data_IF_658322029719
#
_entry.id   IF_658322029719
#
_cell.length_a   1.000
_cell.length_b   1.000
_cell.length_c   1.000
_cell.angle_alpha   90.00
_cell.angle_beta   90.00
_cell.angle_gamma   90.00
#
_symmetry.space_group_name_H-M   'P 1'
#
loop_
_entity.id
_entity.type
_entity.pdbx_description
1 polymer ?
#
# COMPACT_ATOMS: atom_id res chain seq x y z
N UNK A 1 7.35 -12.62 -23.38
CA UNK A 1 5.85 -12.14 -23.48
C UNK A 1 6.55 -10.71 -23.58
N UNK A 2 5.50 -9.88 -24.20
CA UNK A 2 5.79 -8.07 -23.92
C UNK A 2 5.50 -8.12 -22.80
N UNK A 3 6.71 -7.24 -21.89
CA UNK A 3 6.49 -6.34 -20.76
C UNK A 3 5.41 -5.31 -20.90
N UNK A 4 4.48 -5.20 -20.04
CA UNK A 4 3.55 -3.97 -19.22
C UNK A 4 4.27 -2.72 -19.28
N UNK A 5 4.04 -1.98 -20.06
CA UNK A 5 4.66 -0.59 -19.50
C UNK A 5 4.22 0.54 -18.26
N UNK A 6 4.62 0.72 -17.61
CA UNK A 6 3.81 1.24 -16.33
C UNK A 6 4.33 2.58 -16.24
N UNK A 7 3.67 3.76 -16.10
CA UNK A 7 4.14 4.86 -15.57
C UNK A 7 3.87 5.56 -14.71
N UNK A 8 4.51 6.49 -13.58
CA UNK A 8 3.96 6.93 -12.22
C UNK A 8 4.14 8.24 -12.38
N UNK A 9 2.56 8.88 -12.22
CA UNK A 9 2.27 9.76 -11.98
C UNK A 9 2.41 11.18 -10.33
N UNK A 10 3.81 11.54 -10.26
CA UNK A 10 3.62 12.15 -8.55
C UNK A 10 4.78 11.28 -7.59
N UNK A 11 6.11 11.68 -7.61
CA UNK A 11 7.12 11.17 -7.52
C UNK A 11 7.29 11.23 -5.89
N UNK A 12 6.26 11.42 -5.26
CA UNK A 12 6.17 11.67 -3.19
C UNK A 12 6.83 10.37 -2.58
N UNK A 13 5.94 10.21 -1.61
CA UNK A 13 6.48 9.45 -0.68
C UNK A 13 6.11 7.66 -1.28
N UNK A 14 4.78 7.86 -1.40
CA UNK A 14 4.44 6.24 -2.34
C UNK A 14 4.82 6.38 -3.98
N UNK A 15 4.93 7.23 -4.63
CA UNK A 15 5.37 6.96 -6.06
C UNK A 15 7.03 6.48 -6.00
N UNK A 16 7.44 7.31 -5.22
CA UNK A 16 9.19 6.51 -5.03
C UNK A 16 9.16 5.11 -5.13
N UNK A 17 8.39 4.42 -4.13
CA UNK A 17 7.72 2.87 -3.69
C UNK A 17 7.11 2.15 -4.97
N UNK A 18 6.15 2.77 -5.75
CA UNK A 18 5.64 2.53 -6.56
C UNK A 18 6.78 2.19 -7.83
N UNK A 19 7.27 2.73 -7.89
CA UNK A 19 8.44 2.93 -8.73
C UNK A 19 9.23 1.80 -8.75
N UNK A 20 9.80 2.06 -7.36
CA UNK A 20 11.01 0.89 -6.97
C UNK A 20 10.20 -0.69 -7.61
N UNK A 21 8.94 -0.97 -6.47
CA UNK A 21 7.90 -1.95 -6.78
C UNK A 21 7.81 -2.35 -8.36
N UNK A 22 7.97 -1.78 -9.15
CA UNK A 22 7.32 -2.07 -10.62
C UNK A 22 8.61 -2.06 -11.50
N UNK A 23 9.41 -1.72 -11.23
CA UNK A 23 11.07 -2.02 -11.08
C UNK A 23 11.49 -3.18 -10.91
N UNK A 24 11.11 -4.01 -9.83
CA UNK A 24 11.47 -5.27 -9.49
C UNK A 24 10.20 -6.62 -9.83
N UNK A 25 9.44 -5.67 -10.80
CA UNK A 25 8.42 -6.79 -11.61
C UNK A 25 9.06 -7.01 -13.16
N UNK A 26 9.57 -8.65 -13.17
CA UNK A 26 10.81 -8.89 -14.44
C UNK A 26 9.10 -8.96 -15.83
N UNK A 27 7.85 -8.95 -15.65
CA UNK A 27 7.15 -8.77 -16.62
C UNK A 27 6.40 -7.22 -16.99
N UNK A 28 6.89 -6.56 -16.20
CA UNK A 28 6.90 -4.75 -16.12
C UNK A 28 7.97 -4.12 -16.72
N UNK A 29 7.42 -2.98 -17.24
CA UNK A 29 8.77 -1.94 -17.52
C UNK A 29 8.02 -0.57 -16.98
N UNK A 30 9.06 -0.08 -15.98
CA UNK A 30 8.66 1.15 -15.30
C UNK A 30 9.27 2.38 -16.65
N UNK A 31 8.57 2.88 -17.25
CA UNK A 31 8.54 3.77 -18.52
C UNK A 31 9.52 4.85 -17.96
N UNK A 32 8.67 5.68 -16.91
CA UNK A 32 9.18 6.50 -15.69
C UNK A 32 8.28 7.24 -15.07
N UNK A 33 8.99 8.43 -14.54
CA UNK A 33 7.62 9.15 -13.46
C UNK A 33 7.79 10.38 -13.58
N UNK A 34 6.67 10.68 -13.09
CA UNK A 34 6.17 12.72 -13.34
C UNK A 34 6.15 13.13 -11.88
N UNK A 35 6.47 14.52 -11.93
CA UNK A 35 6.74 15.28 -10.77
C UNK A 35 6.65 16.65 -11.19
N UNK A 36 6.35 17.72 -10.41
CA UNK A 36 6.47 19.55 -10.86
C UNK A 36 7.26 19.83 -10.49
N UNK A 37 7.84 19.80 -9.15
CA UNK A 37 9.26 20.20 -8.44
C UNK A 37 10.32 19.36 -8.17
N UNK A 38 11.37 19.99 -7.49
CA UNK A 38 12.64 19.13 -7.35
C UNK A 38 12.44 19.28 -6.05
N UNK A 39 11.73 18.06 -5.57
CA UNK A 39 11.30 17.64 -4.00
C UNK A 39 12.42 16.55 -3.77
N UNK A 40 13.07 16.52 -2.38
CA UNK A 40 13.70 15.52 -1.90
C UNK A 40 14.24 14.05 -2.67
N UNK A 41 12.61 13.99 -2.74
CA UNK A 41 12.05 12.35 -3.59
C UNK A 41 13.60 12.84 -5.33
N UNK A 42 13.01 13.65 -5.84
CA UNK A 42 13.11 14.00 -6.98
C UNK A 42 14.73 14.20 -7.30
N UNK A 43 15.15 14.74 -6.23
CA UNK A 43 16.86 15.22 -6.05
C UNK A 43 17.05 14.24 -6.38
N UNK A 44 17.00 13.33 -5.08
CA UNK A 44 17.47 11.77 -4.59
C UNK A 44 17.49 10.85 -6.12
N UNK A 45 16.09 10.98 -6.92
CA UNK A 45 16.48 10.38 -8.12
C UNK A 45 17.47 10.62 -8.79
N UNK A 46 17.63 11.83 -9.07
CA UNK A 46 18.78 12.63 -9.82
C UNK A 46 20.40 12.11 -9.60
N UNK A 47 21.01 12.23 -7.97
CA UNK A 47 21.23 11.67 -7.70
C UNK A 47 22.09 10.31 -7.14
N UNK A 48 21.15 9.58 -7.85
CA UNK A 48 21.29 8.39 -7.78
C UNK A 48 21.72 7.58 -9.29
N UNK A 49 22.01 8.60 -9.90
CA UNK A 49 22.33 8.13 -11.43
C UNK A 49 20.79 8.29 -12.67
N UNK A 50 19.31 8.57 -12.04
CA UNK A 50 17.97 8.63 -13.27
C UNK A 50 18.23 7.18 -13.70
N UNK A 51 17.59 6.04 -12.68
CA UNK A 51 17.93 4.77 -13.09
C UNK A 51 16.35 4.51 -14.31
N UNK A 52 15.43 6.04 -14.45
CA UNK A 52 14.45 5.48 -15.10
C UNK A 52 13.92 7.13 -15.61
N UNK A 53 13.38 7.61 -16.14
CA UNK A 53 12.91 8.81 -16.93
C UNK A 53 12.33 9.30 -16.18
N UNK A 54 12.33 10.91 -16.01
CA UNK A 54 12.00 12.05 -14.85
C UNK A 54 10.71 12.34 -16.17
N UNK A 55 9.61 13.17 -16.03
CA UNK A 55 8.52 13.72 -16.76
C UNK A 55 7.97 14.55 -16.16
N UNK A 56 8.33 16.17 -16.55
CA UNK A 56 7.28 17.32 -15.78
C UNK A 56 5.85 17.47 -15.86
N UNK A 57 5.22 17.30 -14.58
CA UNK A 57 3.76 16.71 -14.69
C UNK A 57 3.11 18.40 -14.71
N UNK A 58 3.76 19.37 -15.09
CA UNK A 58 2.86 20.80 -15.17
C UNK A 58 4.10 21.49 -16.67
N UNK A 59 3.58 20.92 -17.53
CA UNK A 59 4.93 22.21 -18.41
C UNK A 59 5.09 23.06 -18.70
N UNK A 60 4.67 24.18 -18.13
CA UNK A 60 4.52 25.40 -17.55
C UNK A 60 5.75 25.38 -16.53
N UNK A 61 5.80 24.62 -16.05
CA UNK A 61 6.29 24.25 -14.32
C UNK A 61 8.21 23.70 -14.77
N UNK A 62 7.95 23.00 -15.73
CA UNK A 62 9.43 21.85 -16.28
C UNK A 62 10.52 22.89 -15.91
N UNK A 63 10.40 24.32 -15.80
CA UNK A 63 11.60 25.03 -15.95
C UNK A 63 12.15 24.69 -14.02
N UNK A 64 11.28 24.74 -13.54
CA UNK A 64 11.86 24.33 -12.18
C UNK A 64 12.59 23.25 -11.84
N UNK A 65 12.52 22.37 -12.43
CA UNK A 65 13.38 21.48 -12.53
C UNK A 65 14.71 21.13 -13.40
N UNK A 66 14.51 22.12 -14.69
CA UNK A 66 15.65 21.95 -15.20
C UNK A 66 16.18 23.26 -15.08
N UNK A 67 16.30 24.40 -14.17
CA UNK A 67 17.43 25.49 -13.56
C UNK A 67 17.89 24.88 -12.67
N UNK A 68 17.47 23.63 -12.19
CA UNK A 68 18.49 22.91 -11.10
C UNK A 68 19.13 21.91 -11.58
N UNK A 69 19.70 22.30 -12.76
CA UNK A 69 20.18 21.08 -13.38
C UNK A 69 19.50 19.41 -13.17
N UNK A 70 18.36 19.09 -13.02
CA UNK A 70 17.61 18.11 -12.96
C UNK A 70 17.15 17.67 -14.91
N UNK A 71 18.14 17.02 -15.63
CA UNK A 71 17.13 16.47 -16.92
C UNK A 71 16.06 16.40 -16.58
N UNK A 72 14.84 16.45 -17.93
CA UNK A 72 13.68 16.27 -18.18
C UNK A 72 13.04 15.64 -19.30
N UNK A 73 12.75 14.61 -19.68
CA UNK A 73 12.26 14.12 -20.84
C UNK A 73 11.27 14.03 -21.30
N UNK A 74 10.34 14.84 -20.76
CA UNK A 74 8.83 15.26 -21.15
C UNK A 74 8.23 15.62 -20.43
N UNK A 75 6.93 15.77 -21.01
CA UNK A 75 5.59 16.33 -20.17
C UNK A 75 4.64 14.91 -19.66
N UNK A 76 3.79 15.25 -18.53
CA UNK A 76 2.66 14.00 -18.23
C UNK A 76 1.91 13.42 -19.64
N UNK A 77 1.93 13.66 -20.63
CA UNK A 77 1.39 14.05 -21.74
C UNK A 77 1.97 12.23 -22.76
N UNK A 78 3.18 12.95 -22.45
CA UNK A 78 4.32 12.33 -23.46
C UNK A 78 4.85 10.95 -22.54
N UNK A 79 4.72 10.88 -21.13
CA UNK A 79 4.81 9.25 -20.63
C UNK A 79 3.18 8.65 -20.56
N UNK A 80 2.59 9.25 -20.58
CA UNK A 80 1.47 8.67 -20.85
C UNK A 80 1.36 7.91 -21.74
N UNK A 81 1.33 8.49 -23.19
CA UNK A 81 1.41 7.64 -24.62
C UNK A 81 1.87 6.80 -24.78
N UNK A 82 3.76 6.81 -24.02
CA UNK A 82 4.39 5.35 -24.04
C UNK A 82 3.61 4.39 -23.07
N UNK A 83 3.09 4.40 -22.10
CA UNK A 83 2.83 3.44 -21.57
C UNK A 83 1.63 2.50 -21.65
N UNK A 84 1.17 1.57 -20.84
CA UNK A 84 -0.20 0.51 -21.19
C UNK A 84 -0.62 1.17 -20.36
N UNK A 85 -0.49 1.24 -18.72
CA UNK A 85 -1.40 1.44 -17.77
C UNK A 85 -0.56 2.95 -16.73
N UNK A 86 -1.32 3.95 -16.14
CA UNK A 86 -0.29 4.48 -15.62
C UNK A 86 -0.92 4.43 -13.69
N UNK A 87 -0.02 4.74 -12.54
CA UNK A 87 -0.05 4.80 -11.31
C UNK A 87 -0.03 5.98 -10.87
N UNK A 88 -1.53 6.41 -10.75
CA UNK A 88 -1.15 7.82 -10.24
C UNK A 88 -1.57 7.99 -8.75
N UNK A 89 0.09 8.55 -7.71
CA UNK A 89 0.11 8.83 -6.57
C UNK A 89 0.41 10.41 -6.55
N UNK A 90 -0.36 11.17 -7.04
CA UNK A 90 -0.94 12.49 -6.61
C UNK A 90 -1.67 12.93 -5.44
N UNK A 91 -1.36 14.37 -5.33
CA UNK A 91 -2.23 14.88 -4.46
C UNK A 91 -3.42 14.51 -4.73
N UNK A 92 -4.61 14.64 -3.44
CA UNK A 92 -6.37 14.22 -3.40
C UNK A 92 -6.98 15.40 -4.56
N UNK A 93 -7.18 15.09 -5.25
CA UNK A 93 -8.21 15.97 -6.76
C UNK A 93 -7.17 15.80 -7.78
N UNK A 94 -5.89 15.75 -7.55
CA UNK A 94 -5.39 15.94 -8.93
C UNK A 94 -5.42 14.71 -9.92
N UNK A 95 -5.31 13.27 -9.13
CA UNK A 95 -5.48 12.27 -10.09
C UNK A 95 -6.90 12.48 -10.75
N UNK A 96 -8.19 12.82 -9.97
CA UNK A 96 -9.12 13.06 -11.02
C UNK A 96 -9.06 13.97 -12.35
N UNK A 97 -8.49 14.95 -12.15
CA UNK A 97 -7.94 15.79 -13.04
C UNK A 97 -7.26 14.77 -14.14
N UNK A 98 -6.38 14.14 -13.80
CA UNK A 98 -5.40 13.28 -14.31
C UNK A 98 -6.19 12.43 -15.33
N UNK A 99 -6.67 11.83 -15.01
CA UNK A 99 -8.44 10.84 -15.55
C UNK A 99 -8.65 11.40 -16.74
N UNK A 100 -8.65 12.15 -17.13
CA UNK A 100 -9.15 13.03 -18.43
C UNK A 100 -8.39 12.72 -19.49
N UNK A 101 -6.81 12.50 -18.88
CA UNK A 101 -5.87 12.87 -20.10
C UNK A 101 -5.76 11.51 -19.92
N UNK A 102 -6.09 10.58 -19.28
CA UNK A 102 -5.80 8.88 -19.43
C UNK A 102 -7.16 8.29 -20.30
N UNK A 103 -7.97 9.04 -20.21
CA UNK A 103 -9.48 8.82 -21.18
C UNK A 103 -9.16 8.98 -22.39
N UNK A 104 -8.96 10.25 -22.57
CA UNK A 104 -8.38 10.98 -23.52
C UNK A 104 -7.43 10.16 -25.04
N UNK A 105 -6.29 9.59 -23.86
CA UNK A 105 -5.27 8.35 -24.87
C UNK A 105 -6.00 7.38 -24.29
N UNK A 106 -6.85 6.70 -24.16
CA UNK A 106 -7.53 5.31 -23.85
C UNK A 106 -6.59 4.37 -23.03
N UNK A 107 -5.99 4.89 -22.07
CA UNK A 107 -5.01 4.61 -21.14
C UNK A 107 -5.86 4.10 -19.68
N UNK A 108 -5.10 2.87 -19.28
CA UNK A 108 -5.85 2.44 -18.05
C UNK A 108 -5.11 2.95 -16.58
N UNK A 109 -5.50 2.93 -15.52
CA UNK A 109 -5.22 3.48 -14.33
C UNK A 109 -5.58 3.23 -12.95
N UNK A 110 -4.59 3.36 -12.30
CA UNK A 110 -5.07 2.78 -10.53
C UNK A 110 -4.36 4.21 -10.00
N UNK A 111 -4.98 4.60 -9.03
CA UNK A 111 -5.33 5.94 -8.06
C UNK A 111 -4.82 5.44 -6.69
N UNK A 112 -4.13 5.94 -6.10
CA UNK A 112 -3.56 5.98 -4.80
C UNK A 112 -3.95 6.72 -3.77
N UNK A 113 -4.07 6.61 -2.73
CA UNK A 113 -3.89 7.78 -1.47
C UNK A 113 -5.74 8.55 -1.16
N UNK A 114 -5.47 9.80 -1.32
CA UNK A 114 -6.62 10.48 -0.77
C UNK A 114 -7.63 10.88 -1.68
N UNK A 115 -7.67 9.94 -2.91
CA UNK A 115 -8.56 10.60 -4.10
C UNK A 115 -9.78 9.70 -3.87
N UNK A 116 -11.36 10.00 -3.99
CA UNK A 116 -12.19 9.96 -3.51
C UNK A 116 -12.75 8.45 -4.72
N UNK A 117 -13.10 7.83 -3.71
CA UNK A 117 -13.42 6.00 -4.54
C UNK A 117 -14.35 6.23 -5.75
N UNK A 118 -15.04 7.37 -5.81
CA UNK A 118 -15.67 7.72 -7.42
C UNK A 118 -14.81 7.76 -8.54
N UNK A 119 -13.72 8.28 -8.14
CA UNK A 119 -12.23 8.28 -9.40
C UNK A 119 -12.38 7.01 -10.21
N UNK A 120 -12.48 6.01 -9.61
CA UNK A 120 -12.34 4.62 -10.16
C UNK A 120 -13.52 3.54 -10.16
N UNK A 121 -14.08 3.07 -10.87
CA UNK A 121 -15.02 1.99 -11.38
C UNK A 121 -14.69 0.80 -10.22
N UNK A 122 -13.72 0.36 -10.00
CA UNK A 122 -13.74 -0.46 -8.90
C UNK A 122 -12.70 0.02 -7.42
N UNK A 123 -12.92 -0.24 -6.30
CA UNK A 123 -12.50 0.23 -4.97
C UNK A 123 -11.91 -1.54 -4.68
N UNK A 124 -10.22 -1.46 -4.74
CA UNK A 124 -9.40 -2.40 -5.21
C UNK A 124 -8.19 -3.18 -3.72
N UNK A 125 -8.65 -4.36 -3.31
CA UNK A 125 -7.58 -4.73 -2.77
C UNK A 125 -7.66 -6.32 -3.22
N UNK A 126 -5.78 -6.10 -3.21
CA UNK A 126 -5.21 -7.76 -3.56
C UNK A 126 -6.02 -8.95 -3.64
N UNK A 127 -6.08 -9.49 -2.17
CA UNK A 127 -6.62 -10.76 -1.06
C UNK A 127 -7.95 -10.58 -1.33
N UNK A 128 -8.82 -9.48 -0.94
CA UNK A 128 -10.38 -9.81 -0.93
C UNK A 128 -11.51 -9.69 -1.73
N UNK A 129 -10.97 -8.59 -3.32
CA UNK A 129 -11.62 -8.71 -4.40
C UNK A 129 -10.77 -8.82 -5.63
N UNK A 130 -9.76 -9.28 -5.78
CA UNK A 130 -9.01 -9.20 -7.12
C UNK A 130 -9.66 -9.22 -7.80
N UNK A 131 -10.46 -10.32 -7.82
CA UNK A 131 -11.26 -11.08 -9.79
C UNK A 131 -11.99 -9.51 -9.98
N UNK A 132 -12.91 -8.60 -9.63
CA UNK A 132 -13.50 -7.80 -9.64
C UNK A 132 -12.56 -6.62 -10.30
N UNK A 133 -11.18 -6.48 -9.85
CA UNK A 133 -10.71 -5.75 -10.88
C UNK A 133 -9.82 -6.25 -11.97
N UNK A 134 -10.42 -7.88 -12.76
CA UNK A 134 -9.41 -7.95 -13.92
C UNK A 134 -10.40 -7.29 -14.82
N UNK A 135 -8.97 -6.86 -15.94
CA UNK A 135 -10.15 -6.04 -17.18
C UNK A 135 -10.44 -4.55 -16.73
N UNK A 136 -10.88 -4.07 -15.51
CA UNK A 136 -11.32 -2.72 -15.58
C UNK A 136 -9.76 -1.53 -15.94
N UNK A 137 -10.51 -0.78 -16.44
CA UNK A 137 -10.04 0.61 -16.54
C UNK A 137 -8.92 1.10 -16.06
N UNK A 138 -10.32 1.42 -14.57
CA UNK A 138 -9.80 2.58 -13.86
C UNK A 138 -10.28 1.39 -12.08
N UNK A 139 -9.31 1.56 -11.37
CA UNK A 139 -8.81 1.02 -10.12
C UNK A 139 -8.52 1.66 -9.00
N UNK A 140 -8.81 1.95 -7.87
CA UNK A 140 -8.79 2.82 -6.48
C UNK A 140 -8.19 1.86 -5.89
N UNK A 141 -7.03 1.97 -5.49
CA UNK A 141 -6.65 1.28 -4.16
C UNK A 141 -7.12 1.97 -2.65
N UNK A 142 -7.20 0.00 -1.62
CA UNK A 142 -7.38 0.77 -0.51
C UNK A 142 -6.07 2.01 0.12
N UNK A 143 -6.60 2.29 1.55
CA UNK A 143 -6.06 3.04 2.18
C UNK A 143 -4.71 2.35 3.13
N UNK A 144 -3.64 2.81 3.19
CA UNK A 144 -2.94 2.03 4.14
C UNK A 144 -2.97 1.31 5.41
N UNK A 145 -3.98 1.98 6.20
CA UNK A 145 -4.57 1.15 6.87
C UNK A 145 -6.06 0.08 6.94
N UNK A 146 -6.78 0.57 5.83
CA UNK A 146 -7.12 -0.30 5.24
C UNK A 146 -7.13 -1.74 4.39
N UNK A 147 -5.78 -1.46 3.62
CA UNK A 147 -4.91 -2.43 3.02
C UNK A 147 -4.38 -3.36 4.40
N UNK A 148 -3.99 -2.80 5.01
CA UNK A 148 -3.47 -3.91 6.71
C UNK A 148 -4.01 -4.76 6.91
N UNK A 149 -5.68 -4.11 7.93
CA UNK A 149 -6.82 -4.38 7.80
C UNK A 149 -7.60 -5.44 7.45
N UNK A 150 -7.53 -5.06 5.98
CA UNK A 150 -8.19 -6.27 5.14
C UNK A 150 -7.52 -7.16 5.18
N UNK A 151 -6.12 -7.17 5.03
CA UNK A 151 -5.15 -8.60 4.93
C UNK A 151 -5.41 -9.49 6.39
N UNK A 152 -5.24 -9.30 7.52
CA UNK A 152 -5.55 -9.37 8.78
C UNK A 152 -6.94 -9.90 8.61
N UNK A 153 -8.35 -9.51 8.78
CA UNK A 153 -9.43 -9.61 8.98
C UNK A 153 -9.70 -11.14 7.73
N UNK A 154 -9.56 -10.73 6.30
CA UNK A 154 -9.57 -11.50 5.09
C UNK A 154 -8.85 -13.00 5.23
N UNK A 155 -7.73 -12.74 6.09
CA UNK A 155 -6.98 -14.04 6.22
C UNK A 155 -7.96 -14.68 7.32
N UNK A 156 -8.63 -14.26 8.44
CA UNK A 156 -9.54 -14.62 9.54
C UNK A 156 -10.70 -15.49 9.24
N UNK A 157 -11.38 -14.73 7.98
CA UNK A 157 -12.68 -15.11 7.24
C UNK A 157 -12.78 -16.02 6.06
N UNK A 158 -11.21 -16.02 5.96
CA UNK A 158 -11.81 -17.31 5.00
C UNK A 158 -11.15 -18.73 5.70
N UNK A 159 -10.77 -18.76 6.68
CA UNK A 159 -10.30 -20.04 7.67
C UNK A 159 -11.69 -19.75 8.27
N UNK A 160 -12.88 -19.23 8.98
CA UNK A 160 -13.54 -19.65 9.96
C UNK A 160 -14.22 -18.67 9.79
N UNK A 161 -14.77 -17.80 9.18
CA UNK A 161 -15.60 -16.56 8.95
C UNK A 161 -15.89 -15.61 10.08
N UNK A 162 -15.82 -14.59 9.47
CA UNK A 162 -15.60 -12.98 10.37
C UNK A 162 -17.18 -12.63 10.61
N UNK A 163 -17.80 -11.96 11.08
CA UNK A 163 -19.15 -11.57 11.45
C UNK A 163 -19.39 -10.06 11.54
N UNK A 164 -18.29 -9.86 12.87
CA UNK A 164 -18.10 -8.62 13.07
C UNK A 164 -16.21 -8.28 13.03
N UNK A 165 -16.23 -6.80 13.13
CA UNK A 165 -14.54 -6.30 13.66
C UNK A 165 -14.71 -5.40 14.68
N UNK A 166 -14.42 -4.37 15.74
CA UNK A 166 -14.06 -3.46 15.91
C UNK A 166 -12.93 -3.31 16.49
N UNK A 167 -12.12 -2.43 15.59
CA UNK A 167 -10.78 -1.52 15.27
C UNK A 167 -10.67 -0.18 16.32
N UNK A 168 -9.89 0.21 16.52
CA UNK A 168 -9.19 1.53 17.43
C UNK A 168 -7.55 1.31 16.45
N UNK A 169 -7.32 2.74 15.72
CA UNK A 169 -6.56 2.94 14.81
C UNK A 169 -5.71 3.79 15.70
N UNK A 170 -4.27 3.33 16.21
CA UNK A 170 -3.92 4.63 16.80
C UNK A 170 -2.72 5.24 15.53
N UNK A 171 -2.91 6.09 14.94
CA UNK A 171 -2.65 6.89 13.66
C UNK A 171 -1.36 7.60 13.75
N UNK A 172 -0.23 7.35 13.08
CA UNK A 172 0.57 8.93 13.17
C UNK A 172 -0.16 10.38 12.48
N UNK A 173 0.58 11.18 13.49
CA UNK A 173 -0.24 12.59 12.80
C UNK A 173 0.64 13.16 11.48
N UNK A 174 1.89 12.68 11.52
CA UNK A 174 2.70 13.70 9.78
C UNK A 174 3.16 12.14 9.65
N UNK A 175 3.45 12.57 8.49
CA UNK A 175 4.15 11.78 7.45
C UNK A 175 6.03 12.41 7.89
N UNK A 176 7.19 11.51 7.34
CA UNK A 176 8.03 12.07 8.00
C UNK A 176 8.55 13.40 7.92
N UNK A 177 7.94 13.51 6.26
CA UNK A 177 9.08 15.12 5.69
C UNK A 177 7.61 15.82 6.23
N UNK A 178 6.89 15.58 6.40
CA UNK A 178 5.70 16.74 7.02
C UNK A 178 5.20 16.96 8.27
N UNK A 179 6.93 16.86 8.94
CA UNK A 179 7.03 16.99 10.55
C UNK A 179 6.70 18.02 11.15
N UNK A 180 6.46 19.30 10.47
CA UNK A 180 6.07 20.71 10.45
C UNK A 180 4.60 20.87 11.07
N UNK A 181 3.85 19.92 10.29
CA UNK A 181 2.30 19.93 10.57
C UNK A 181 1.95 18.83 11.78
N UNK A 182 3.10 18.16 12.19
CA UNK A 182 2.85 17.16 13.07
C UNK A 182 2.17 17.58 14.71
N UNK A 183 1.16 17.21 15.33
CA UNK A 183 0.88 17.55 16.87
C UNK A 183 2.00 17.43 17.60
N UNK A 184 2.29 18.34 18.38
CA UNK A 184 3.20 18.21 19.39
C UNK A 184 2.48 17.68 20.90
N UNK A 185 2.88 16.32 21.23
CA UNK A 185 2.73 16.07 22.36
C UNK A 185 1.16 16.41 23.00
N UNK A 186 0.42 15.93 22.19
CA UNK A 186 -1.13 15.93 21.82
C UNK A 186 -1.92 14.72 21.59
N UNK A 187 -2.99 13.90 22.01
CA UNK A 187 -3.48 12.93 21.64
C UNK A 187 -4.66 13.89 20.98
N UNK A 188 -5.21 13.73 19.57
CA UNK A 188 -6.94 13.62 18.84
C UNK A 188 -7.15 12.64 18.80
N UNK A 189 -8.66 12.29 19.05
CA UNK A 189 -9.86 11.93 17.79
C UNK A 189 -10.49 11.93 17.22
N UNK A 190 -10.57 11.38 16.07
CA UNK A 190 -11.27 12.37 15.01
C UNK A 190 -12.92 10.97 15.08
N UNK A 191 -13.70 11.68 13.86
CA UNK A 191 -14.92 11.25 14.34
C UNK A 191 -15.38 9.67 14.15
N UNK A 192 -15.98 9.06 14.75
CA UNK A 192 -16.52 7.87 14.56
C UNK A 192 -17.89 7.70 13.97
N UNK A 193 -17.94 6.61 12.96
CA UNK A 193 -16.95 5.50 13.03
C UNK A 193 -15.70 6.00 11.85
N UNK A 194 -14.57 5.02 12.07
CA UNK A 194 -12.82 5.76 11.27
C UNK A 194 -13.72 5.40 9.48
N UNK A 195 -13.27 5.95 8.81
CA UNK A 195 -12.85 5.76 7.50
C UNK A 195 -13.13 4.33 6.92
N UNK A 196 -11.58 3.70 7.80
CA UNK A 196 -11.04 2.28 7.18
C UNK A 196 -12.35 1.20 7.60
N UNK A 197 -13.23 1.51 8.96
CA UNK A 197 -14.33 0.66 9.18
C UNK A 197 -15.30 0.48 7.95
N UNK A 198 -15.45 1.86 7.58
CA UNK A 198 -16.44 1.93 5.97
C UNK A 198 -15.96 1.30 4.90
N UNK A 199 -14.65 1.44 4.93
CA UNK A 199 -13.69 1.09 3.71
C UNK A 199 -13.74 -0.18 4.08
N UNK A 200 -13.87 -1.09 4.74
CA UNK A 200 -13.72 -2.86 4.97
C UNK A 200 -15.23 -2.86 4.32
N UNK A 201 -15.74 -2.39 5.39
CA UNK A 201 -17.73 -2.92 4.22
C UNK A 201 -17.60 -2.57 3.00
N UNK A 202 -17.47 -1.94 2.43
CA UNK A 202 -17.38 -1.64 1.22
C UNK A 202 -16.74 -2.85 0.41
N UNK A 203 -15.45 -3.24 0.88
CA UNK A 203 -15.01 -4.53 -0.24
C UNK A 203 -15.37 -5.71 0.46
N UNK A 204 -15.81 -5.94 2.09
CA UNK A 204 -16.28 -7.26 2.94
C UNK A 204 -17.68 -6.63 3.33
N UNK A 205 -18.40 -6.56 2.35
CA UNK A 205 -20.32 -5.99 2.80
C UNK A 205 -20.64 -7.29 3.87
N UNK A 206 -20.01 -8.42 3.95
CA UNK A 206 -20.72 -9.50 5.10
C UNK A 206 -19.90 -9.40 6.23
N UNK A 207 -19.13 -8.30 6.49
CA UNK A 207 -18.14 -8.30 7.88
C UNK A 207 -19.28 -6.76 8.03
N UNK A 208 -19.61 -6.46 9.47
CA UNK A 208 -19.68 -5.44 10.09
C UNK A 208 -18.61 -4.78 11.21
N UNK A 209 -18.23 -3.52 10.63
CA UNK A 209 -17.07 -2.86 10.96
C UNK A 209 -17.62 -1.65 11.62
N UNK A 210 -16.76 -1.07 12.87
CA UNK A 210 -16.63 0.19 13.69
C UNK A 210 -15.57 0.11 13.78
N UNK A 211 -15.18 1.26 14.40
CA UNK A 211 -13.92 1.47 14.95
C UNK A 211 -13.61 3.50 15.27
N UNK A 212 -12.85 3.37 16.31
CA UNK A 212 -12.42 4.87 16.00
C UNK A 212 -10.90 5.16 16.05
N UNK A 213 -10.44 6.24 15.60
CA UNK A 213 -9.50 6.78 14.93
C UNK A 213 -8.77 7.90 15.75
N UNK A 214 -7.46 6.85 16.64
CA UNK A 214 -6.71 8.35 17.25
C UNK A 214 -5.38 8.90 17.06
N UNK A 215 -5.31 9.74 16.69
CA UNK A 215 -3.69 10.20 16.16
C UNK A 215 -2.80 10.67 17.23
N UNK A 216 -1.57 9.96 16.89
CA UNK A 216 -0.53 10.05 17.90
C UNK A 216 0.60 10.80 17.44
N UNK A 217 1.30 11.76 18.03
CA UNK A 217 2.65 12.64 17.63
C UNK A 217 3.89 11.31 17.30
N UNK A 218 3.82 10.66 16.39
CA UNK A 218 4.66 9.44 16.11
C UNK A 218 4.72 9.75 14.35
N UNK A 219 5.72 9.16 14.11
CA UNK A 219 5.69 9.24 12.74
C UNK A 219 6.63 7.37 11.66
N UNK A 220 6.36 6.53 12.83
CA UNK A 220 6.77 5.35 12.07
C UNK A 220 5.58 4.50 12.05
N UNK A 221 4.79 4.65 10.99
CA UNK A 221 3.64 3.72 11.08
C UNK A 221 2.66 4.15 11.76
N UNK A 222 1.68 2.80 12.08
CA UNK A 222 0.12 2.85 12.81
C UNK A 222 0.38 1.80 13.64
N UNK A 223 -0.29 1.30 14.29
CA UNK A 223 -1.13 0.18 15.07
C UNK A 223 -2.43 0.26 15.14
N UNK A 224 -3.17 -1.04 14.95
CA UNK A 224 -4.49 -1.27 14.65
C UNK A 224 -4.86 -2.26 16.06
N UNK A 225 -5.37 -1.92 17.27
CA UNK A 225 -5.90 -3.22 18.21
C UNK A 225 -7.08 -3.88 17.08
N UNK A 226 -7.87 -5.05 17.13
CA UNK A 226 -8.69 -5.69 16.47
C UNK A 226 -9.41 -6.36 17.28
N UNK A 227 -10.65 -6.24 17.36
CA UNK A 227 -11.41 -7.80 18.49
C UNK A 227 -12.34 -7.47 17.19
N UNK A 228 -12.19 -9.33 16.34
CA UNK A 228 -13.26 -9.77 15.63
C UNK A 228 -13.93 -11.22 16.12
N UNK A 229 -15.03 -10.93 15.58
CA UNK A 229 -16.11 -11.82 16.42
C UNK A 229 -15.99 -13.01 15.29
N UNK A 230 -15.87 -14.03 15.19
CA UNK A 230 -15.70 -15.54 13.91
C UNK A 230 -16.99 -16.05 14.46
N UNK A 231 -17.46 -16.72 13.09
CA UNK A 231 -18.64 -17.61 12.74
C UNK A 231 -18.49 -18.95 13.97
N UNK A 232 -16.82 -19.72 13.78
CA UNK A 232 -16.41 -20.65 14.31
C UNK A 232 -15.66 -20.12 15.30
N UNK A 233 -15.77 -21.09 16.31
CA UNK A 233 -14.47 -20.81 17.58
C UNK A 233 -13.07 -21.09 16.73
N UNK A 234 -12.36 -20.25 17.44
CA UNK A 234 -11.04 -21.02 16.92
C UNK A 234 -9.92 -20.72 18.22
N UNK A 235 -9.08 -21.16 18.04
CA UNK A 235 -7.71 -20.95 19.41
C UNK A 235 -6.86 -20.04 18.65
N UNK A 236 -6.19 -19.35 20.08
CA UNK A 236 -4.98 -19.10 19.16
C UNK A 236 -3.73 -19.44 18.52
N UNK A 237 -3.09 -20.19 18.49
CA UNK A 237 -2.40 -21.57 18.06
C UNK A 237 -2.96 -21.37 16.60
N UNK A 238 -3.83 -22.03 16.24
CA UNK A 238 -4.71 -21.72 14.66
C UNK A 238 -4.55 -20.27 14.24
N UNK A 239 -5.02 -19.38 15.02
CA UNK A 239 -5.04 -17.81 14.02
C UNK A 239 -3.22 -18.00 14.35
N UNK A 240 -2.34 -18.46 14.97
CA UNK A 240 -1.36 -17.99 14.54
C UNK A 240 -0.41 -18.64 13.17
N UNK A 241 -1.20 -19.83 13.18
CA UNK A 241 -0.84 -20.76 11.96
C UNK A 241 -1.29 -20.11 10.72
N UNK A 242 -2.49 -19.69 10.58
CA UNK A 242 -3.26 -18.44 9.77
C UNK A 242 -2.42 -17.53 9.05
N UNK A 243 -1.94 -16.42 10.18
CA UNK A 243 -1.14 -15.62 9.87
C UNK A 243 0.49 -16.02 9.27
N UNK A 244 0.95 -16.98 9.85
CA UNK A 244 2.15 -17.78 9.50
C UNK A 244 2.24 -17.99 8.42
N UNK A 245 0.92 -19.04 7.68
CA UNK A 245 0.81 -19.18 6.74
C UNK A 245 0.91 -17.87 5.30
N UNK A 246 0.39 -16.87 5.84
CA UNK A 246 0.28 -16.00 4.83
C UNK A 246 1.24 -14.70 4.57
N UNK A 247 1.17 -14.78 3.21
CA UNK A 247 3.00 -14.06 2.69
C UNK A 247 3.27 -12.81 3.35
N UNK A 248 1.62 -11.99 3.04
CA UNK A 248 1.66 -10.58 3.40
C UNK A 248 1.85 -9.93 5.80
N UNK A 249 1.51 -11.27 6.03
CA UNK A 249 1.81 -10.98 7.36
C UNK A 249 2.67 -11.21 8.07
N UNK A 250 3.27 -10.31 8.73
CA UNK A 250 5.00 -11.34 9.73
C UNK A 250 4.50 -11.58 11.04
N UNK A 251 4.50 -12.82 11.65
CA UNK A 251 4.18 -12.62 13.32
C UNK A 251 5.13 -12.47 13.70
N UNK A 252 5.63 -11.63 14.98
CA UNK A 252 6.98 -10.92 15.48
C UNK A 252 6.54 -10.83 17.25
N UNK A 253 7.22 -11.06 17.90
CA UNK A 253 7.89 -11.35 18.94
C UNK A 253 7.97 -10.36 19.92
N UNK A 254 7.49 -9.81 21.04
CA UNK A 254 8.62 -8.91 22.01
C UNK A 254 9.55 -9.34 22.56
N UNK A 255 9.80 -10.67 23.06
CA UNK A 255 10.97 -11.13 23.41
C UNK A 255 12.42 -11.14 22.53
N UNK A 256 12.08 -11.30 20.95
CA UNK A 256 12.82 -11.33 19.68
C UNK A 256 13.01 -9.91 19.95
N UNK A 257 12.74 -8.90 20.62
CA UNK A 257 13.12 -7.36 20.49
C UNK A 257 11.97 -6.49 19.82
N UNK A 258 11.18 -7.02 18.85
CA UNK A 258 10.00 -6.12 18.91
C UNK A 258 9.14 -5.54 19.22
N UNK A 259 9.54 -4.61 20.10
CA UNK A 259 8.97 -3.86 20.91
C UNK A 259 7.66 -3.13 20.75
N UNK A 260 7.71 -2.51 19.40
CA UNK A 260 6.87 -1.45 18.41
C UNK A 260 6.89 -1.24 17.19
N UNK A 261 6.56 -0.23 16.59
CA UNK A 261 6.39 0.16 15.53
C UNK A 261 7.79 0.62 14.92
N UNK A 262 9.03 1.26 15.93
CA UNK A 262 10.22 1.62 15.39
C UNK A 262 11.12 0.32 15.53
N UNK A 263 10.83 -0.79 16.20
CA UNK A 263 11.84 -1.65 16.40
C UNK A 263 11.93 -2.53 14.76
N UNK A 264 10.31 -2.34 14.22
CA UNK A 264 10.30 -3.14 13.04
C UNK A 264 10.57 -1.85 12.13
N UNK A 265 10.65 -0.71 11.95
CA UNK A 265 11.12 0.12 10.76
C UNK A 265 12.76 -0.15 11.02
N UNK A 266 13.15 0.07 12.22
CA UNK A 266 15.02 -0.36 12.43
C UNK A 266 15.70 -1.73 11.70
N UNK A 267 14.23 -2.94 12.01
CA UNK A 267 14.83 -4.04 12.04
C UNK A 267 14.71 -4.13 10.41
N UNK A 268 13.66 -3.61 9.39
CA UNK A 268 13.71 -3.45 7.43
C UNK A 268 14.82 -2.97 7.31
N UNK A 269 15.25 -1.58 7.77
CA UNK A 269 16.65 -0.92 7.70
C UNK A 269 17.57 -1.82 7.43
N UNK A 270 17.90 -2.83 8.58
CA UNK A 270 19.25 -3.72 9.25
C UNK A 270 19.08 -4.79 8.16
N UNK A 271 17.91 -4.92 7.73
CA UNK A 271 17.54 -6.09 6.35
C UNK A 271 18.25 -5.25 4.84
N UNK A 272 18.87 -3.75 5.00
CA UNK A 272 19.13 -3.70 3.64
C UNK A 272 17.83 -3.36 3.36
N UNK A 273 16.58 -3.55 3.47
CA UNK A 273 15.52 -2.41 2.94
C UNK A 273 15.55 -0.91 2.35
N UNK A 274 15.21 -0.32 1.60
CA UNK A 274 15.36 0.92 1.32
C UNK A 274 13.81 1.64 1.92
N UNK A 275 14.93 2.62 2.60
CA UNK A 275 13.76 3.98 3.38
C UNK A 275 13.26 2.96 4.67
N UNK A 276 14.00 2.02 5.33
CA UNK A 276 13.34 0.86 6.24
C UNK A 276 11.93 0.23 5.66
N UNK A 277 11.95 0.16 4.59
CA UNK A 277 10.51 -0.53 4.24
C UNK A 277 10.20 -1.74 4.66
N UNK A 278 8.85 -2.20 4.99
CA UNK A 278 8.03 -3.04 4.63
C UNK A 278 6.72 -3.79 4.57
N UNK A 279 6.99 -4.30 3.40
CA UNK A 279 5.51 -4.82 2.61
C UNK A 279 4.80 -5.69 3.58
N UNK A 280 5.04 -6.33 3.92
CA UNK A 280 4.22 -6.73 5.15
C UNK A 280 3.73 -6.14 6.10
N UNK A 281 2.28 -6.29 7.09
CA UNK A 281 1.91 -5.71 8.11
C UNK A 281 2.63 -6.75 9.17
N UNK A 282 2.97 -6.30 10.26
CA UNK A 282 3.57 -7.20 11.33
C UNK A 282 1.94 -7.32 12.39
N UNK A 283 2.01 -8.81 13.11
CA UNK A 283 1.35 -9.41 14.18
C UNK A 283 2.24 -9.57 15.56
N UNK A 284 1.70 -8.91 16.75
CA UNK A 284 2.59 -9.79 17.62
C UNK A 284 1.43 -10.85 18.34
N UNK A 285 2.50 -11.75 18.71
CA UNK A 285 1.95 -12.78 19.33
C UNK A 285 1.31 -12.58 20.34
N UNK A 286 2.26 -11.92 21.24
CA UNK A 286 1.57 -11.82 22.87
C UNK A 286 0.46 -10.74 22.70
N UNK A 287 -0.19 -10.32 21.73
CA UNK A 287 -1.32 -9.52 21.72
C UNK A 287 -2.40 -10.25 21.07
N UNK A 288 -2.26 -11.32 20.65
CA UNK A 288 -3.53 -12.97 20.95
C UNK A 288 -3.99 -13.19 21.69
N UNK A 289 -5.79 -12.42 21.81
CA UNK A 289 -6.25 -13.11 22.89
C UNK A 289 -7.81 -14.06 22.73
N UNK A 290 -8.00 -14.89 23.08
CA UNK A 290 -9.50 -15.29 22.40
C UNK A 290 -10.60 -14.78 24.30
N UNK A 291 -11.68 -14.72 23.71
CA UNK A 291 -12.39 -14.49 24.59
C UNK A 291 -14.09 -15.21 23.78
N UNK A 292 -14.04 -15.90 24.23
CA UNK A 292 -15.88 -16.96 23.28
C UNK A 292 -15.28 -16.91 22.09
N UNK A 293 -15.86 -16.88 20.86
CA UNK A 293 -16.07 -16.55 19.61
C UNK A 293 -14.93 -15.11 19.32
N UNK A 294 -15.22 -14.47 19.95
CA UNK A 294 -13.85 -13.44 20.01
C UNK A 294 -12.31 -13.29 19.99
N UNK A 295 -11.75 -12.64 19.17
CA UNK A 295 -10.03 -12.61 19.08
C UNK A 295 -9.73 -11.30 18.86
N UNK A 296 -8.67 -11.24 20.21
CA UNK A 296 -7.84 -9.81 19.96
C UNK A 296 -6.92 -9.93 19.29
N UNK A 297 -6.25 -8.86 18.70
CA UNK A 297 -4.81 -8.62 18.07
C UNK A 297 -4.62 -7.65 17.75
N UNK A 298 -2.70 -7.30 18.01
CA UNK A 298 -2.39 -6.09 17.31
C UNK A 298 -1.73 -6.21 16.25
N UNK A 299 -1.65 -5.25 15.31
CA UNK A 299 -1.00 -5.06 13.92
C UNK A 299 -0.54 -4.01 14.04
N UNK A 300 0.73 -4.02 13.44
CA UNK A 300 1.71 -2.82 12.75
C UNK A 300 1.53 -2.47 11.09
N UNK A 301 1.06 -1.52 10.86
CA UNK A 301 1.06 -0.56 9.15
C UNK A 301 2.28 -0.31 9.20
N UNK A 302 3.31 -0.42 8.17
CA UNK A 302 4.39 0.33 7.64
C UNK A 302 3.12 0.88 6.39
N UNK A 303 2.93 2.42 6.86
CA UNK A 303 2.32 2.81 6.25
C UNK A 303 2.37 3.28 4.80
N UNK A 304 4.03 3.71 4.50
CA UNK A 304 4.32 4.29 2.91
C UNK A 304 4.32 3.09 1.74
N UNK A 305 4.54 1.93 2.59
CA UNK A 305 4.84 0.56 1.81
C UNK A 305 3.83 -0.72 2.05
N UNK A 306 3.07 -0.50 2.69
CA UNK A 306 1.43 -1.71 2.77
C UNK A 306 1.01 -1.93 1.98
N UNK A 307 0.83 -0.97 0.46
CA UNK A 307 -0.33 -0.47 -0.64
C UNK A 307 0.80 -0.67 -2.16
N UNK A 308 1.97 -1.17 -1.56
CA UNK A 308 2.83 -1.27 -3.10
C UNK A 308 2.40 -2.70 -3.38
N UNK A 309 2.37 -4.03 -2.71
CA UNK A 309 2.16 -5.21 -3.09
C UNK A 309 1.02 -5.07 -3.66
N UNK A 310 -0.53 -4.44 -3.20
CA UNK A 310 -1.77 -4.19 -3.97
C UNK A 310 -1.99 -3.49 -4.88
N UNK A 311 -0.96 -2.75 -5.58
CA UNK A 311 -0.86 -1.62 -6.67
C UNK A 311 -0.35 -2.48 -7.57
N UNK A 312 0.77 -3.22 -7.47
CA UNK A 312 1.28 -4.34 -8.37
C UNK A 312 0.06 -5.50 -8.96
N UNK A 313 -0.62 -5.74 -7.59
CA UNK A 313 -1.75 -6.64 -7.64
C UNK A 313 -2.38 -6.05 -9.02
N UNK A 314 -3.06 -4.84 -8.75
CA UNK A 314 -3.93 -4.22 -9.44
C UNK A 314 -3.80 -3.74 -10.69
N UNK A 315 -2.46 -3.51 -11.33
CA UNK A 315 -1.61 -3.86 -12.39
C UNK A 315 -1.83 -5.16 -13.32
N UNK A 316 -1.62 -6.42 -12.16
CA UNK A 316 -2.24 -7.31 -13.14
C UNK A 316 -3.12 -7.74 -13.36
N UNK A 317 -4.40 -7.60 -12.67
CA UNK A 317 -5.61 -7.61 -12.42
C UNK A 317 -6.18 -6.66 -13.77
N UNK A 318 -6.00 -5.20 -13.76
CA UNK A 318 -6.41 -4.54 -14.62
C UNK A 318 -5.52 -4.83 -16.19
N UNK A 319 -4.53 -5.10 -15.90
CA UNK A 319 -4.14 -5.66 -17.38
C UNK A 319 -4.50 -7.04 -17.97
N UNK A 320 -4.83 -7.86 -17.07
CA UNK A 320 -5.33 -9.50 -17.08
C UNK A 320 -3.97 -10.44 -17.72
N UNK A 321 -2.71 -9.82 -16.44
CA UNK A 321 -1.55 -10.68 -16.94
C UNK A 321 -2.07 -12.13 -16.00
N UNK A 322 -2.91 -11.64 -15.07
CA UNK A 322 -3.58 -12.81 -14.11
C UNK A 322 -4.38 -12.52 -13.90
N UNK A 323 -5.50 -13.51 -13.95
CA UNK A 323 -7.22 -13.75 -13.67
C UNK A 323 -7.77 -14.33 -12.72
N UNK A 324 -6.58 -14.58 -11.80
CA UNK A 324 -7.11 -14.89 -10.42
C UNK A 324 -6.30 -14.49 -9.16
N UNK A 325 -6.89 -14.59 -8.51
CA UNK A 325 -6.10 -13.98 -6.91
C UNK A 325 -4.24 -14.40 -6.68
N UNK A 326 -4.70 -16.04 -6.78
CA UNK A 326 -3.44 -16.63 -5.94
C UNK A 326 -2.62 -16.45 -7.14
N UNK A 327 -2.71 -16.75 -8.17
CA UNK A 327 -1.49 -16.48 -9.57
C UNK A 327 -1.55 -14.85 -9.63
N UNK A 328 -2.09 -14.12 -9.21
CA UNK A 328 -1.60 -12.40 -9.49
C UNK A 328 -1.11 -12.02 -7.62
N UNK A 329 -1.46 -12.10 -6.76
CA UNK A 329 -0.43 -11.93 -5.62
C UNK A 329 0.38 -12.86 -5.46
N UNK A 330 0.57 -14.04 -5.89
CA UNK A 330 1.58 -14.87 -5.63
C UNK A 330 2.53 -14.22 -6.62
N UNK A 331 2.36 -14.21 -7.60
CA UNK A 331 3.53 -13.58 -8.31
C UNK A 331 4.13 -11.92 -8.26
N UNK A 332 3.31 -11.21 -7.60
CA UNK A 332 3.64 -9.95 -6.91
C UNK A 332 4.63 -10.46 -5.81
N UNK A 333 4.00 -11.34 -5.08
CA UNK A 333 5.38 -11.22 -3.86
C UNK A 333 6.46 -12.50 -4.28
N UNK A 334 6.22 -13.16 -5.25
CA UNK A 334 7.73 -13.51 -5.59
C UNK A 334 8.66 -12.65 -5.95
N UNK A 335 8.47 -11.55 -7.04
CA UNK A 335 9.02 -10.67 -7.31
C UNK A 335 9.39 -9.78 -6.10
N UNK A 336 9.25 -9.27 -5.37
CA UNK A 336 8.85 -8.58 -4.08
C UNK A 336 9.63 -9.11 -2.96
N UNK A 337 9.88 -10.17 -3.23
CA UNK A 337 10.50 -11.41 -2.41
C UNK A 337 9.94 -11.42 -0.82
N UNK A 338 8.54 -11.53 -0.95
CA UNK A 338 7.63 -11.34 0.30
C UNK A 338 7.86 -12.84 0.55
N UNK A 339 7.12 -12.90 2.06
CA UNK A 339 6.86 -14.51 2.64
C UNK A 339 8.23 -15.94 2.22
N UNK A 340 6.94 -16.42 1.99
CA UNK A 340 7.70 -17.68 1.87
C UNK A 340 9.50 -17.94 0.74
N UNK A 341 8.98 -16.97 -0.23
CA UNK A 341 10.46 -16.14 -1.39
C UNK A 341 11.35 -15.84 -0.53
N UNK A 342 11.13 -15.15 0.78
CA UNK A 342 12.10 -14.25 1.41
C UNK A 342 13.24 -15.35 2.61
N UNK A 343 11.96 -16.52 2.88
CA UNK A 343 12.72 -17.55 3.90
C UNK A 343 13.35 -18.26 2.82
N UNK A 344 12.91 -18.57 1.52
CA UNK A 344 14.04 -19.18 1.05
C UNK A 344 15.51 -18.64 0.43
N UNK A 345 15.61 -18.06 0.55
CA UNK A 345 16.87 -16.93 -0.02
C UNK A 345 17.82 -16.53 1.70
N UNK A 346 17.16 -16.42 2.75
CA UNK A 346 17.64 -16.53 4.34
C UNK A 346 18.47 -17.70 4.52
N UNK A 347 18.21 -18.84 3.78
CA UNK A 347 18.71 -20.08 4.47
C UNK A 347 20.22 -20.34 3.10
N UNK A 348 20.78 -19.17 2.75
CA UNK A 348 21.70 -19.27 1.96
C UNK A 348 23.08 -18.66 2.45
#
# INVERSE_FOLDING_TARGET
MKRIRVGVAGYGVIGQRLADGVALQKDMELVGVADVAPTLAVRALHERGMPYDLYTAVPDKKHLLTDVGIPVNGTLEDLVSRTDIMLDATSAGIGAKNKELYQKLGKKAVFQGGEQNSVADIFFHGYANYEQGVGADYLKLTSCNTTGLIRAIDAVDRAVGVTKTAITIIRRVADPGDYHRGLTNALQIDHAPSHQALDLMTIMPHVDATGILVHTPVTHGHIITCVVSTKQEMGTEELLDIFHAHDRIRVVRIEDGFLGNASLFRYARDLGNLRGDMYEIAVWEESLVKSGKDIMFAINIPQEAVVIPETVDAIRAAMEMQTTRDAGTGKTNEYLGMGAFRRQTAGV
#
